data_IF_043358981227
#
_entry.id   IF_043358981227
#
_cell.length_a   1.000
_cell.length_b   1.000
_cell.length_c   1.000
_cell.angle_alpha   90.00
_cell.angle_beta   90.00
_cell.angle_gamma   90.00
#
_symmetry.space_group_name_H-M   'P 1'
#
loop_
_entity.id
_entity.type
_entity.pdbx_description
1 polymer ?
#
# COMPACT_ATOMS: atom_id res chain seq x y z
N UNK A 1 -12.56 20.37 -47.57
CA UNK A 1 -12.20 20.84 -46.08
C UNK A 1 -12.88 20.41 -44.80
N UNK A 2 -14.11 19.97 -44.96
CA UNK A 2 -15.11 19.15 -43.99
C UNK A 2 -14.50 17.13 -43.84
N UNK A 3 -13.56 16.41 -45.38
CA UNK A 3 -13.10 15.19 -44.96
C UNK A 3 -11.93 14.87 -43.57
N UNK A 4 -11.47 16.65 -44.38
CA UNK A 4 -9.84 16.68 -43.30
C UNK A 4 -9.96 16.69 -42.37
N UNK A 5 -10.65 17.84 -41.63
CA UNK A 5 -11.20 18.18 -40.00
C UNK A 5 -11.92 16.56 -39.41
N UNK A 6 -12.85 16.20 -40.55
CA UNK A 6 -13.73 15.08 -39.91
C UNK A 6 -12.02 13.37 -39.10
N UNK A 7 -11.61 13.28 -40.07
CA UNK A 7 -9.86 12.33 -40.04
C UNK A 7 -9.45 13.38 -39.08
N UNK A 8 -8.78 14.33 -38.58
CA UNK A 8 -8.27 14.60 -37.79
C UNK A 8 -8.85 14.68 -36.25
N UNK A 9 -10.77 14.70 -36.02
CA UNK A 9 -10.82 14.70 -34.47
C UNK A 9 -11.20 13.23 -34.13
N UNK A 10 -11.41 12.03 -35.41
CA UNK A 10 -11.45 10.55 -34.85
C UNK A 10 -9.63 10.56 -35.01
N UNK A 11 -8.76 11.06 -35.37
CA UNK A 11 -7.18 10.88 -34.97
C UNK A 11 -7.03 11.15 -33.48
N UNK A 12 -7.49 12.71 -33.38
CA UNK A 12 -7.58 12.70 -31.60
C UNK A 12 -8.31 12.08 -30.95
N UNK A 13 -9.38 11.67 -31.08
CA UNK A 13 -10.03 11.10 -30.10
C UNK A 13 -9.16 9.78 -29.86
N UNK A 14 -8.77 8.62 -30.77
CA UNK A 14 -7.82 7.89 -30.81
C UNK A 14 -6.88 7.54 -29.81
N UNK A 15 -6.17 9.10 -29.70
CA UNK A 15 -5.00 9.28 -28.99
C UNK A 15 -5.35 9.21 -27.58
N UNK A 16 -6.04 10.34 -27.27
CA UNK A 16 -6.85 10.83 -26.39
C UNK A 16 -7.28 8.93 -25.46
N UNK A 17 -7.80 8.29 -26.14
CA UNK A 17 -7.95 7.20 -25.47
C UNK A 17 -7.18 6.12 -24.88
N UNK A 18 -6.18 6.31 -26.06
CA UNK A 18 -5.01 5.65 -26.13
C UNK A 18 -4.12 5.94 -24.71
N UNK A 19 -4.19 7.35 -24.25
CA UNK A 19 -3.49 7.65 -23.09
C UNK A 19 -4.24 7.48 -21.65
N UNK A 20 -5.68 7.36 -21.83
CA UNK A 20 -6.55 6.86 -20.76
C UNK A 20 -6.01 5.59 -20.57
N UNK A 21 -6.41 4.29 -21.30
CA UNK A 21 -6.11 3.23 -21.21
C UNK A 21 -4.63 2.85 -20.65
N UNK A 22 -3.51 3.89 -21.03
CA UNK A 22 -1.91 4.22 -20.30
C UNK A 22 -2.00 4.07 -18.69
N UNK A 23 -2.97 5.75 -18.87
CA UNK A 23 -3.34 5.87 -17.44
C UNK A 23 -3.64 5.06 -16.03
N UNK A 24 -4.69 4.39 -16.60
CA UNK A 24 -5.50 3.18 -16.00
C UNK A 24 -4.85 2.03 -15.90
N UNK A 25 -3.92 1.76 -16.77
CA UNK A 25 -3.33 0.64 -16.47
C UNK A 25 -1.96 1.05 -15.96
N UNK A 26 -1.25 1.54 -15.30
CA UNK A 26 -0.03 2.59 -14.51
C UNK A 26 -0.56 2.80 -13.27
N UNK A 27 -1.81 3.09 -13.12
CA UNK A 27 -2.66 3.35 -12.04
C UNK A 27 -2.91 2.46 -11.23
N UNK A 28 -3.45 1.21 -11.97
CA UNK A 28 -3.19 -0.20 -11.48
C UNK A 28 -2.49 -1.07 -11.09
N UNK A 29 -1.00 -0.74 -11.78
CA UNK A 29 0.13 -1.17 -11.50
C UNK A 29 1.26 -0.93 -10.20
N UNK A 30 0.64 0.56 -10.40
CA UNK A 30 1.32 0.83 -8.89
C UNK A 30 0.18 0.97 -7.52
N UNK A 31 -1.14 0.83 -8.04
CA UNK A 31 -1.43 0.55 -6.97
C UNK A 31 -1.30 -0.87 -6.31
N UNK A 32 -1.10 -2.15 -7.39
CA UNK A 32 -0.60 -3.12 -7.09
C UNK A 32 0.91 -3.34 -6.20
N UNK A 33 1.40 -2.26 -6.45
CA UNK A 33 2.72 -2.62 -6.03
C UNK A 33 2.77 -1.83 -4.81
N UNK A 34 1.93 -0.82 -4.27
CA UNK A 34 1.86 -0.16 -3.37
C UNK A 34 1.38 -1.42 -2.06
N UNK A 35 0.16 -2.19 -2.35
CA UNK A 35 -0.43 -2.78 -1.61
C UNK A 35 0.76 -4.07 -1.11
N UNK A 36 1.84 -4.59 -2.30
CA UNK A 36 2.65 -5.21 -2.17
C UNK A 36 3.81 -4.81 -0.66
N UNK A 37 4.37 -3.61 -1.08
CA UNK A 37 4.99 -2.41 -0.08
C UNK A 37 4.04 -2.53 1.09
N UNK A 38 2.73 -2.07 1.24
CA UNK A 38 2.05 -2.21 2.02
C UNK A 38 2.05 -3.57 3.39
N UNK A 39 1.73 -4.98 2.31
CA UNK A 39 1.94 -5.81 3.23
C UNK A 39 3.67 -6.34 3.70
N UNK A 40 4.17 -5.97 2.57
CA UNK A 40 6.17 -5.81 3.06
C UNK A 40 5.94 -5.36 4.77
N UNK A 41 5.56 -4.61 4.89
CA UNK A 41 6.29 -3.57 6.09
C UNK A 41 5.28 -4.12 6.79
N UNK A 42 4.44 -4.44 6.94
CA UNK A 42 3.51 -5.22 7.96
C UNK A 42 4.02 -6.66 8.29
N UNK A 43 4.55 -7.28 6.90
CA UNK A 43 5.39 -8.18 7.48
C UNK A 43 7.23 -8.15 8.64
N UNK A 44 7.87 -7.01 8.07
CA UNK A 44 8.64 -6.20 8.56
C UNK A 44 8.02 -6.12 10.37
N UNK A 45 6.88 -5.40 10.55
CA UNK A 45 7.12 -5.14 11.60
C UNK A 45 6.30 -6.35 12.52
N UNK A 46 5.98 -7.05 12.22
CA UNK A 46 5.26 -8.40 13.01
C UNK A 46 6.62 -9.07 13.18
N UNK A 47 7.79 -9.27 12.07
CA UNK A 47 9.40 -9.72 12.79
C UNK A 47 10.10 -8.93 13.87
N UNK A 48 9.95 -7.36 13.94
CA UNK A 48 10.32 -7.00 14.79
C UNK A 48 8.92 -7.14 16.10
N UNK A 49 7.93 -7.23 15.95
CA UNK A 49 7.20 -8.24 17.68
C UNK A 49 7.30 -9.04 17.51
N UNK A 50 8.02 -10.35 16.36
CA UNK A 50 8.72 -11.44 17.16
C UNK A 50 9.64 -11.49 17.88
N UNK A 51 11.28 -10.83 17.04
CA UNK A 51 12.21 -10.54 18.09
C UNK A 51 12.29 -9.66 18.65
N UNK A 52 11.23 -9.09 19.21
CA UNK A 52 10.82 -8.68 20.79
C UNK A 52 9.64 -8.01 20.86
N UNK A 53 8.74 -8.74 21.86
CA UNK A 53 7.38 -9.01 22.07
C UNK A 53 6.98 -7.33 22.53
N UNK A 54 7.72 -6.54 23.40
CA UNK A 54 7.73 -5.31 23.65
C UNK A 54 7.97 -4.22 22.45
N UNK A 55 8.03 -4.70 21.25
CA UNK A 55 8.13 -3.33 20.42
C UNK A 55 6.89 -2.67 19.64
N UNK A 56 7.52 -1.51 19.76
CA UNK A 56 6.82 -0.26 19.20
C UNK A 56 7.56 0.80 18.38
N UNK A 57 7.04 1.40 17.85
CA UNK A 57 7.84 2.51 17.06
C UNK A 57 6.99 2.41 15.33
N UNK A 58 8.22 3.39 14.71
CA UNK A 58 7.97 3.50 13.16
C UNK A 58 9.14 3.69 12.20
N UNK A 59 8.78 3.12 11.28
CA UNK A 59 9.98 2.95 10.46
C UNK A 59 9.55 3.09 8.99
N UNK A 60 9.96 4.26 8.25
CA UNK A 60 9.88 4.02 6.42
C UNK A 60 10.89 3.54 6.03
N UNK A 61 10.73 2.68 5.26
CA UNK A 61 11.43 1.86 4.56
C UNK A 61 11.20 2.14 2.96
N UNK A 62 12.26 2.80 2.02
CA UNK A 62 12.56 3.11 0.69
C UNK A 62 12.72 1.45 0.14
N UNK A 63 12.05 1.15 -0.79
CA UNK A 63 11.98 -0.21 -1.58
C UNK A 63 11.76 -0.42 -3.01
N UNK A 64 12.79 -0.26 -3.49
CA UNK A 64 12.74 -0.01 -5.02
C UNK A 64 12.44 0.79 -5.49
N UNK A 65 11.10 0.89 -6.30
CA UNK A 65 10.15 2.16 -6.90
C UNK A 65 9.19 2.95 -6.47
N UNK A 66 9.14 2.72 -4.63
CA UNK A 66 8.39 3.08 -3.56
C UNK A 66 8.74 3.13 -2.46
N UNK A 67 8.11 3.36 -1.49
CA UNK A 67 8.41 3.40 -0.11
C UNK A 67 7.20 2.61 0.49
N UNK A 68 7.41 1.83 2.11
CA UNK A 68 6.78 1.74 3.02
C UNK A 68 6.70 2.41 4.30
N UNK A 69 5.48 2.16 5.23
CA UNK A 69 6.10 2.86 6.64
C UNK A 69 5.08 1.70 7.67
N UNK A 70 5.40 1.44 8.58
CA UNK A 70 4.62 0.97 9.84
C UNK A 70 4.88 2.01 10.82
N UNK A 71 3.83 1.38 11.69
CA UNK A 71 3.90 2.01 13.06
C UNK A 71 3.03 0.89 14.12
N UNK A 72 3.55 0.49 15.18
CA UNK A 72 3.35 -0.22 16.30
C UNK A 72 2.38 0.35 17.63
N UNK A 73 2.16 -0.22 17.58
CA UNK A 73 0.95 1.21 19.39
C UNK A 73 0.76 -0.14 19.92
N UNK A 74 1.21 0.25 21.53
CA UNK A 74 0.93 -0.66 22.30
C UNK A 74 -0.59 -0.32 22.75
N UNK A 75 -1.41 -1.21 22.88
CA UNK A 75 -2.78 -1.13 23.17
C UNK A 75 -3.01 -1.90 25.03
N UNK A 76 -1.91 -2.10 25.53
CA UNK A 76 -1.81 -2.70 26.68
C UNK A 76 -1.67 -3.97 26.44
N UNK A 77 -1.01 -4.82 27.84
CA UNK A 77 -0.44 -6.07 27.98
C UNK A 77 0.03 -6.62 26.57
N UNK A 78 -0.35 -7.88 25.85
CA UNK A 78 -0.21 -7.84 24.94
C UNK A 78 -0.74 -7.70 23.49
N UNK A 79 -1.83 -6.69 23.24
CA UNK A 79 -2.15 -6.41 22.44
C UNK A 79 -1.60 -5.13 21.41
N UNK A 80 -1.61 -5.20 20.48
CA UNK A 80 -0.41 -4.30 19.33
C UNK A 80 -1.89 -3.97 18.56
N UNK A 81 -1.70 -2.77 18.04
CA UNK A 81 -1.99 -2.47 16.63
C UNK A 81 -0.64 -1.55 15.73
N UNK A 82 -1.04 -2.54 14.60
CA UNK A 82 -0.17 -2.14 13.38
C UNK A 82 -0.84 -1.93 12.48
N UNK A 83 -0.49 -0.55 11.96
CA UNK A 83 -0.88 0.27 10.26
C UNK A 83 0.51 0.00 10.02
N UNK A 84 0.51 -0.03 8.84
CA UNK A 84 0.86 0.20 7.60
C UNK A 84 0.72 0.61 6.34
N UNK A 85 1.89 0.98 5.32
CA UNK A 85 1.24 1.84 4.08
C UNK A 85 2.27 1.52 3.35
N UNK A 86 1.81 1.58 2.15
CA UNK A 86 2.93 0.96 0.74
C UNK A 86 2.77 2.69 -0.22
N UNK A 87 3.62 3.28 -0.67
CA UNK A 87 3.20 4.36 -1.66
C UNK A 87 4.08 4.24 -2.93
N UNK A 88 3.94 4.13 -3.98
CA UNK A 88 4.38 4.18 -5.06
C UNK A 88 3.09 5.02 -6.57
N UNK A 89 4.59 6.32 -6.73
CA UNK A 89 3.93 6.80 -7.83
C UNK A 89 2.87 7.92 -6.46
N UNK A 90 1.74 8.05 -7.44
CA UNK A 90 0.14 8.15 -6.94
C UNK A 90 -0.53 7.78 -6.04
N UNK A 91 -0.04 6.10 -5.86
CA UNK A 91 -1.02 5.03 -5.49
C UNK A 91 -0.39 4.93 -4.09
N UNK A 92 -1.61 4.89 -2.66
CA UNK A 92 -1.16 4.96 -1.43
C UNK A 92 -2.39 3.51 -1.09
N UNK A 93 -1.83 2.31 -0.47
CA UNK A 93 -2.17 1.72 -0.04
C UNK A 93 -2.10 1.09 1.56
N UNK A 94 -2.62 0.93 2.15
CA UNK A 94 -2.79 1.10 3.58
C UNK A 94 -3.24 -0.39 4.09
N UNK A 95 -2.57 -0.85 5.15
CA UNK A 95 -2.94 -2.06 6.13
C UNK A 95 -3.37 -2.15 7.34
N UNK A 96 -4.28 -2.15 8.47
CA UNK A 96 -4.60 -2.21 9.97
C UNK A 96 -4.53 -3.76 10.80
N UNK A 97 -3.50 -4.25 11.29
CA UNK A 97 -3.47 -5.55 12.03
C UNK A 97 -3.78 -5.21 13.30
N UNK A 98 -4.75 -6.19 14.22
CA UNK A 98 -5.17 -6.40 15.32
C UNK A 98 -4.02 -7.90 15.74
N UNK A 99 -3.76 -7.23 17.12
CA UNK A 99 -2.67 -7.90 17.99
C UNK A 99 -3.39 -8.40 18.77
N UNK A 100 -3.40 -9.71 19.88
CA UNK A 100 -3.89 -9.86 20.77
C UNK A 100 -3.14 -10.80 21.69
N UNK A 101 -1.89 -11.48 21.10
CA UNK A 101 -0.77 -12.01 21.77
C UNK A 101 0.43 -11.54 21.11
N UNK A 102 1.55 -11.51 22.10
CA UNK A 102 2.94 -11.08 21.40
C UNK A 102 4.19 -12.52 21.52
N UNK A 103 3.77 -13.24 23.00
CA UNK A 103 4.42 -13.68 23.56
C UNK A 103 3.38 -14.91 24.00
N UNK A 104 4.45 -16.54 23.69
CA UNK A 104 5.23 -16.52 23.12
C UNK A 104 5.30 -17.29 21.37
N UNK A 105 4.34 -16.67 20.69
CA UNK A 105 3.83 -16.38 19.59
C UNK A 105 2.75 -15.39 19.05
N UNK A 106 3.10 -14.25 18.50
CA UNK A 106 2.29 -13.73 17.66
C UNK A 106 1.46 -14.26 16.80
N UNK A 107 0.31 -13.62 17.72
CA UNK A 107 -1.28 -14.00 17.38
C UNK A 107 -2.08 -12.62 16.59
N UNK A 108 -2.52 -12.68 15.13
CA UNK A 108 -2.77 -11.59 14.84
C UNK A 108 -4.74 -12.10 14.78
N UNK A 109 -5.18 -11.16 14.60
CA UNK A 109 -6.82 -11.41 15.50
C UNK A 109 -7.42 -10.92 14.10
N UNK A 110 -6.63 -9.53 13.00
CA UNK A 110 -7.37 -9.00 11.98
C UNK A 110 -6.17 -8.53 11.26
N UNK A 111 -6.46 -8.85 9.89
CA UNK A 111 -5.42 -8.23 8.51
C UNK A 111 -6.58 -7.60 7.36
N UNK A 112 -6.61 -6.59 8.20
CA UNK A 112 -7.43 -5.65 7.10
C UNK A 112 -6.78 -4.52 5.93
N UNK A 113 -7.05 -4.68 4.91
CA UNK A 113 -6.79 -3.59 3.96
C UNK A 113 -7.48 -1.97 4.09
N UNK A 114 -7.07 -0.96 4.71
CA UNK A 114 -8.39 0.48 4.81
C UNK A 114 -8.24 1.19 4.04
N UNK A 115 -8.96 2.50 4.18
CA UNK A 115 -9.33 3.48 3.06
C UNK A 115 -8.09 4.47 4.16
N UNK A 116 -8.50 4.34 5.28
CA UNK A 116 -7.80 5.58 6.44
C UNK A 116 -7.35 4.69 7.67
N UNK A 117 -6.78 5.22 8.51
CA UNK A 117 -6.36 4.58 9.61
C UNK A 117 -7.54 5.32 10.67
#
# INVERSE_FOLDING_TARGET
>A
MVASAVALSVGVSLILWGTGFTKTSLSLKQSHQAKALADACAEEALQQIQDSGSFTGSATIPLGQGSCSYTVTDLGAQNRLLIASGTVGAAVRRIQISIDQVSPTVNVTSWQEVVSF
#
